data_IF_641530282407
#
_entry.id   IF_641530282407
#
_cell.length_a   1.000
_cell.length_b   1.000
_cell.length_c   1.000
_cell.angle_alpha   90.00
_cell.angle_beta   90.00
_cell.angle_gamma   90.00
#
_symmetry.space_group_name_H-M   'P 1'
#
loop_
_entity.id
_entity.type
_entity.pdbx_description
1 polymer ?
#
# COMPACT_ATOMS: atom_id res chain seq x y z
N UNK A 1 -1.41 39.57 9.83
CA UNK A 1 -0.97 37.85 9.17
C UNK A 1 -0.97 36.76 9.89
N UNK A 2 -1.96 35.70 10.05
CA UNK A 2 -1.68 34.72 10.89
C UNK A 2 -0.71 34.02 10.83
N UNK A 3 0.83 33.81 11.67
CA UNK A 3 1.01 32.81 11.35
C UNK A 3 0.67 31.55 11.32
N UNK A 4 0.27 30.91 10.38
CA UNK A 4 0.37 28.61 10.34
C UNK A 4 1.21 28.40 11.28
N UNK A 5 1.05 28.31 12.23
CA UNK A 5 2.40 27.21 12.82
C UNK A 5 2.02 25.77 11.80
N UNK A 6 3.00 25.56 11.51
CA UNK A 6 3.15 24.03 11.01
C UNK A 6 3.71 23.46 11.71
N UNK A 7 3.19 23.14 12.56
CA UNK A 7 3.82 21.87 13.56
C UNK A 7 3.88 20.96 12.60
N UNK A 8 5.09 20.19 12.10
CA UNK A 8 5.36 18.97 11.29
C UNK A 8 5.74 18.10 13.04
N UNK A 9 5.42 18.60 13.79
CA UNK A 9 4.88 16.57 14.87
C UNK A 9 4.72 15.59 14.08
N UNK A 10 5.55 14.83 13.75
CA UNK A 10 5.53 13.31 13.29
C UNK A 10 4.78 12.66 14.15
N UNK A 11 3.47 12.34 14.19
CA UNK A 11 2.72 12.30 14.57
C UNK A 11 3.21 10.18 14.68
N UNK A 12 3.38 9.61 15.85
CA UNK A 12 3.75 8.10 15.45
C UNK A 12 2.68 7.54 14.49
N UNK A 13 3.10 6.63 13.77
CA UNK A 13 1.99 5.57 12.91
C UNK A 13 1.05 5.40 13.54
N UNK A 14 1.00 4.35 14.62
CA UNK A 14 -0.38 3.99 15.71
C UNK A 14 -0.85 4.95 16.02
N UNK A 15 -0.35 6.24 16.05
CA UNK A 15 -1.41 6.97 16.90
C UNK A 15 -2.16 8.08 15.74
N UNK A 16 -2.07 8.11 14.51
CA UNK A 16 -2.40 8.59 13.21
C UNK A 16 -3.54 8.27 13.33
N UNK A 17 -4.78 9.10 12.36
CA UNK A 17 -6.26 8.89 11.93
C UNK A 17 -6.04 8.40 10.37
N UNK A 18 -4.52 8.69 9.86
CA UNK A 18 -4.29 9.03 8.26
C UNK A 18 -4.30 7.42 7.82
N UNK A 19 -5.75 6.83 7.05
CA UNK A 19 -6.04 5.64 6.66
C UNK A 19 -5.04 5.42 4.89
N UNK A 20 -4.20 4.98 4.61
CA UNK A 20 -3.59 4.53 3.08
C UNK A 20 -3.69 3.69 2.55
N UNK A 21 -4.38 3.83 1.60
CA UNK A 21 -4.88 2.84 -0.05
C UNK A 21 -4.11 2.77 -0.93
N UNK A 22 -3.04 2.09 -1.57
CA UNK A 22 -2.21 2.13 -2.50
C UNK A 22 -1.93 1.02 -3.28
N UNK A 23 -2.77 1.01 -4.76
CA UNK A 23 -3.01 -0.29 -5.58
C UNK A 23 -1.31 -0.27 -5.60
N UNK A 24 -0.72 -1.25 -5.36
CA UNK A 24 0.24 -2.01 -6.33
C UNK A 24 0.00 -2.76 -7.73
N UNK A 25 -1.10 -3.11 -8.29
CA UNK A 25 -1.28 -3.57 -9.36
C UNK A 25 -2.94 -3.37 -9.49
N UNK A 26 -3.89 -3.70 -10.66
CA UNK A 26 -4.78 -3.20 -10.84
C UNK A 26 -5.55 -1.89 -10.50
N UNK A 27 -4.57 -1.09 -10.29
CA UNK A 27 -4.56 0.50 -10.24
C UNK A 27 -4.91 0.94 -12.08
N UNK A 28 -6.36 1.37 -12.15
CA UNK A 28 -6.33 1.94 -13.15
C UNK A 28 -6.18 0.47 -14.88
N UNK A 29 -5.95 -0.40 -14.28
CA UNK A 29 -6.28 -1.78 -15.34
C UNK A 29 -6.22 -3.00 -14.93
N UNK A 30 -6.62 -3.73 -15.44
CA UNK A 30 -6.84 -5.32 -15.28
C UNK A 30 -6.35 -6.59 -15.02
N UNK A 31 -5.89 -7.17 -13.70
CA UNK A 31 -5.16 -7.94 -13.76
C UNK A 31 -3.85 -7.66 -12.46
N UNK A 32 -2.88 -8.84 -12.20
CA UNK A 32 -2.14 -8.69 -11.00
C UNK A 32 -2.56 -7.64 -9.68
N UNK A 33 -4.21 -7.90 -9.45
CA UNK A 33 -4.92 -7.41 -8.08
C UNK A 33 -3.47 -7.15 -6.75
N UNK A 34 -3.78 -6.53 -6.15
CA UNK A 34 -2.43 -6.30 -4.99
C UNK A 34 -2.60 -4.71 -4.66
N UNK A 35 -3.42 -4.83 -3.29
CA UNK A 35 -3.78 -3.20 -2.91
C UNK A 35 -3.45 -3.23 -1.32
N UNK A 36 -2.16 -2.22 -1.21
CA UNK A 36 -1.62 -2.13 0.17
C UNK A 36 -2.70 -1.16 1.40
N UNK A 37 -3.08 -1.82 2.59
CA UNK A 37 -3.57 -0.94 3.32
C UNK A 37 -3.19 -0.67 4.55
N UNK A 38 -2.64 0.74 5.23
CA UNK A 38 -1.60 1.13 6.04
C UNK A 38 -2.89 1.56 6.71
N UNK A 39 -2.68 1.10 7.89
CA UNK A 39 -3.49 2.33 8.94
C UNK A 39 -3.48 1.72 10.87
N UNK A 40 -3.01 2.98 10.99
CA UNK A 40 -2.36 2.91 12.88
C UNK A 40 -1.08 1.93 13.03
N UNK A 41 -0.66 2.01 12.08
CA UNK A 41 0.88 1.22 12.01
C UNK A 41 0.67 -0.24 11.90
N UNK A 42 -0.35 -0.70 11.10
CA UNK A 42 -0.76 -2.14 10.86
C UNK A 42 -0.88 -1.80 9.36
N UNK A 43 -0.39 -3.06 8.27
CA UNK A 43 -0.19 -2.79 6.39
C UNK A 43 -1.03 -4.45 6.47
N UNK A 44 -1.76 -4.20 6.12
CA UNK A 44 -2.67 -5.56 4.78
C UNK A 44 -2.25 -5.27 3.14
N UNK A 45 -2.31 -6.57 3.29
CA UNK A 45 -2.29 -6.78 1.56
C UNK A 45 -3.35 -7.05 1.08
N UNK A 46 -3.99 -6.95 -0.02
CA UNK A 46 -5.55 -7.26 -0.40
C UNK A 46 -4.79 -7.88 -1.85
N UNK A 47 -5.71 -9.06 -1.75
CA UNK A 47 -4.61 -10.03 -3.13
C UNK A 47 -3.13 -9.53 -3.32
N UNK A 48 -2.50 -10.65 -4.40
CA UNK A 48 -1.33 -10.55 -4.65
C UNK A 48 -1.17 -11.61 -5.95
N UNK A 49 -1.90 -11.11 -7.26
CA UNK A 49 -2.13 -11.50 -8.17
C UNK A 49 -1.15 -11.64 -9.02
N UNK A 50 -1.17 -11.78 -10.50
CA UNK A 50 -0.35 -11.91 -12.10
C UNK A 50 -0.84 -10.99 -12.89
N UNK A 51 -0.50 -10.11 -13.17
CA UNK A 51 -1.09 -9.49 -15.20
C UNK A 51 -1.07 -10.50 -16.05
N UNK A 52 -2.04 -11.23 -16.66
CA UNK A 52 -2.26 -12.23 -17.61
C UNK A 52 -1.48 -11.85 -18.71
N UNK A 53 -1.82 -10.41 -19.10
CA UNK A 53 -0.87 -10.00 -20.63
C UNK A 53 0.35 -9.56 -20.90
N UNK A 54 1.13 -9.79 -19.33
CA UNK A 54 2.44 -9.73 -19.43
C UNK A 54 3.55 -10.92 -18.85
N UNK A 55 4.88 -11.11 -19.19
CA UNK A 55 5.62 -12.18 -18.75
C UNK A 55 6.74 -12.07 -17.86
N UNK A 56 7.13 -13.21 -16.92
CA UNK A 56 7.98 -13.42 -16.00
C UNK A 56 7.68 -11.91 -14.98
N UNK A 57 8.92 -11.41 -14.59
CA UNK A 57 8.49 -10.48 -13.81
C UNK A 57 7.67 -9.21 -13.87
N UNK A 58 7.92 -8.47 -15.23
CA UNK A 58 6.93 -7.78 -15.24
C UNK A 58 5.21 -7.97 -14.68
N UNK A 59 5.11 -9.02 -15.02
CA UNK A 59 3.55 -9.57 -14.87
C UNK A 59 3.02 -9.39 -12.93
N UNK A 60 4.46 -8.79 -12.44
CA UNK A 60 4.35 -9.38 -10.64
C UNK A 60 3.50 -7.87 -10.38
N UNK A 61 2.48 -7.10 -9.18
CA UNK A 61 2.62 -6.02 -8.67
C UNK A 61 3.93 -5.19 -8.19
N UNK A 62 3.86 -4.27 -8.47
CA UNK A 62 5.05 -3.13 -7.89
C UNK A 62 5.40 -3.63 -6.40
N UNK A 63 5.97 -5.08 -5.94
CA UNK A 63 6.13 -5.11 -4.88
C UNK A 63 7.29 -4.78 -4.60
N UNK A 64 7.99 -3.98 -4.55
CA UNK A 64 9.77 -3.49 -4.72
C UNK A 64 9.58 -2.10 -3.63
N UNK A 65 8.10 -1.47 -4.18
CA UNK A 65 7.63 -0.26 -3.31
C UNK A 65 7.39 -0.38 -1.77
N UNK A 66 7.71 -1.38 -1.29
CA UNK A 66 7.26 -1.91 0.00
C UNK A 66 8.34 -3.32 0.70
N UNK A 67 8.14 -3.36 1.81
CA UNK A 67 9.07 -4.19 2.64
C UNK A 67 7.66 -5.59 2.48
N UNK A 68 7.80 -6.93 2.38
CA UNK A 68 6.94 -7.93 2.72
C UNK A 68 7.58 -8.32 3.84
N UNK A 69 8.14 -8.25 4.85
CA UNK A 69 8.67 -8.63 6.05
C UNK A 69 7.33 -7.71 7.15
N UNK A 70 7.53 -6.37 6.74
CA UNK A 70 6.33 -5.10 7.22
C UNK A 70 4.75 -5.59 6.80
N UNK A 71 4.47 -7.06 6.19
CA UNK A 71 2.95 -7.11 6.23
C UNK A 71 2.55 -7.82 6.88
N UNK A 72 1.68 -7.35 7.71
CA UNK A 72 0.71 -8.47 8.57
C UNK A 72 -0.23 -9.28 8.40
N UNK A 73 -0.54 -9.05 7.43
CA UNK A 73 -2.11 -9.82 6.90
C UNK A 73 -1.87 -9.47 5.40
N UNK A 74 -2.05 -10.75 4.37
CA UNK A 74 -2.57 -11.21 3.55
C UNK A 74 -3.61 -11.73 2.87
N UNK A 75 -5.13 -10.71 2.56
CA UNK A 75 -5.92 -11.60 2.28
C UNK A 75 -5.94 -11.62 0.61
N UNK A 76 -6.52 -13.13 0.41
CA UNK A 76 -6.92 -13.32 -1.13
C UNK A 76 -8.44 -13.37 -0.88
N UNK A 77 -8.67 -13.04 -1.94
CA UNK A 77 -10.87 -13.33 -2.36
C UNK A 77 -10.83 -14.59 -3.52
#
# INVERSE_FOLDING_TARGET
MATKRKCDATVPAEESDQLLIRPLGAGQEVGRSCIILEFKGRKIMLDCGIHPGLEGMDALPYIDLIDPAEIDLLLIS
#
